data_IF_250243143515
#
_entry.id   IF_250243143515
#
_cell.length_a   1.000
_cell.length_b   1.000
_cell.length_c   1.000
_cell.angle_alpha   90.00
_cell.angle_beta   90.00
_cell.angle_gamma   90.00
#
_symmetry.space_group_name_H-M   'P 1'
#
loop_
_entity.id
_entity.type
_entity.pdbx_description
1 polymer ?
#
# COMPACT_ATOMS: atom_id res chain seq x y z
N UNK A 1 -0.52 -32.94 -6.11
CA UNK A 1 0.30 -32.61 -6.71
C UNK A 1 -0.04 -31.08 -7.60
N UNK A 2 -0.60 -30.20 -7.23
CA UNK A 2 -0.38 -29.43 -8.41
C UNK A 2 0.25 -28.83 -9.03
N UNK A 3 0.44 -28.85 -10.61
CA UNK A 3 1.25 -28.46 -11.17
C UNK A 3 1.35 -26.95 -11.35
N UNK A 4 2.62 -26.52 -10.36
CA UNK A 4 2.89 -25.18 -10.51
C UNK A 4 2.63 -24.47 -12.02
N UNK A 5 2.07 -23.80 -12.05
CA UNK A 5 2.02 -23.09 -13.42
C UNK A 5 3.24 -22.18 -13.74
N UNK A 6 3.75 -22.53 -14.58
CA UNK A 6 5.29 -21.81 -14.79
C UNK A 6 5.09 -20.52 -14.78
N UNK A 7 5.19 -19.50 -13.66
CA UNK A 7 4.06 -17.98 -14.18
C UNK A 7 5.76 -17.66 -15.00
N UNK A 8 4.92 -17.19 -16.49
CA UNK A 8 5.17 -16.52 -17.70
C UNK A 8 5.97 -15.15 -16.78
N UNK A 9 7.62 -15.18 -16.90
CA UNK A 9 8.37 -14.08 -16.73
C UNK A 9 8.05 -13.06 -18.33
N UNK A 10 7.96 -11.72 -17.80
CA UNK A 10 7.65 -10.81 -18.96
C UNK A 10 9.03 -9.61 -18.80
N UNK A 11 9.61 -8.68 -20.09
CA UNK A 11 10.36 -7.92 -20.27
C UNK A 11 9.89 -6.99 -21.12
N UNK A 12 9.86 -5.82 -20.60
CA UNK A 12 9.71 -4.65 -21.37
C UNK A 12 10.90 -3.77 -21.21
N UNK A 13 11.31 -2.84 -22.07
CA UNK A 13 12.47 -1.91 -22.37
C UNK A 13 11.21 -0.16 -22.51
N UNK A 14 11.69 1.00 -21.61
CA UNK A 14 11.36 2.29 -21.68
C UNK A 14 10.61 2.48 -23.09
N UNK A 15 11.42 2.58 -23.67
CA UNK A 15 10.27 3.11 -25.41
C UNK A 15 9.13 2.09 -25.75
N UNK A 16 8.79 1.08 -24.95
CA UNK A 16 7.55 0.09 -25.69
C UNK A 16 6.30 1.00 -25.12
N UNK A 17 5.55 0.68 -25.93
CA UNK A 17 4.11 1.18 -25.49
C UNK A 17 3.53 0.50 -24.12
N UNK A 18 4.02 -0.47 -23.48
CA UNK A 18 3.77 -1.28 -22.40
C UNK A 18 4.35 -0.99 -21.42
N UNK A 19 5.44 0.18 -21.41
CA UNK A 19 5.56 0.05 -20.32
C UNK A 19 5.22 1.38 -19.35
N UNK A 20 5.07 1.35 -18.51
CA UNK A 20 4.40 2.47 -17.41
C UNK A 20 4.36 3.90 -17.99
N UNK A 21 3.51 4.62 -18.35
CA UNK A 21 3.10 5.98 -18.65
C UNK A 21 3.67 6.82 -17.57
N UNK A 22 3.25 6.65 -16.42
CA UNK A 22 3.56 6.60 -15.34
C UNK A 22 5.12 6.94 -14.45
N UNK A 23 6.18 6.07 -15.36
CA UNK A 23 7.58 5.74 -14.85
C UNK A 23 8.29 6.57 -16.26
N UNK A 24 7.65 6.57 -17.12
CA UNK A 24 8.42 7.35 -18.53
C UNK A 24 8.66 8.80 -18.27
N UNK A 25 8.16 9.93 -18.12
CA UNK A 25 8.16 11.07 -17.65
C UNK A 25 9.60 11.31 -16.23
N UNK A 26 9.63 10.20 -16.03
CA UNK A 26 10.09 10.73 -14.20
C UNK A 26 11.37 10.65 -14.82
N UNK A 27 12.54 11.20 -14.06
CA UNK A 27 14.08 11.35 -14.10
C UNK A 27 14.25 10.05 -13.14
N UNK A 28 15.54 8.98 -13.63
CA UNK A 28 15.99 8.36 -12.88
C UNK A 28 15.54 6.59 -12.55
N UNK A 29 14.09 6.79 -13.74
CA UNK A 29 13.77 5.50 -13.39
C UNK A 29 14.09 4.40 -14.47
N UNK A 30 13.83 3.26 -14.01
CA UNK A 30 14.79 2.10 -15.16
C UNK A 30 14.63 1.54 -16.22
N UNK A 31 15.70 1.83 -16.96
CA UNK A 31 15.69 1.76 -18.95
C UNK A 31 14.46 0.41 -18.95
N UNK A 32 14.39 -0.41 -17.99
CA UNK A 32 13.51 -1.60 -18.80
C UNK A 32 12.88 -2.30 -17.49
N UNK A 33 12.02 -3.32 -17.49
CA UNK A 33 11.31 -3.68 -16.23
C UNK A 33 10.91 -5.27 -16.88
N UNK A 34 11.37 -6.02 -15.81
CA UNK A 34 10.70 -7.68 -15.61
C UNK A 34 9.41 -7.58 -14.97
N UNK A 35 8.37 -8.15 -15.62
CA UNK A 35 7.63 -8.49 -14.52
C UNK A 35 6.48 -9.98 -15.01
N UNK A 36 5.37 -10.18 -13.60
CA UNK A 36 4.88 -11.43 -13.85
C UNK A 36 3.14 -10.68 -14.00
N UNK A 37 2.65 -10.97 -14.58
CA UNK A 37 1.01 -10.61 -14.72
C UNK A 37 1.38 -9.51 -15.31
N UNK A 38 0.86 -8.46 -14.58
CA UNK A 38 0.61 -6.76 -15.87
C UNK A 38 1.43 -5.60 -15.10
N UNK A 39 1.23 -4.87 -15.35
CA UNK A 39 1.39 -3.64 -14.92
C UNK A 39 -0.16 -2.62 -14.35
N UNK A 40 0.00 -1.82 -13.62
CA UNK A 40 -1.30 -1.17 -12.95
C UNK A 40 -1.61 -0.51 -14.13
N UNK A 41 -3.00 0.03 -14.69
CA UNK A 41 -3.87 0.83 -15.61
C UNK A 41 -3.24 2.26 -15.02
N UNK A 42 -2.88 2.74 -16.35
CA UNK A 42 -2.49 4.38 -16.17
C UNK A 42 -3.77 5.31 -15.84
N UNK A 43 -4.98 5.04 -16.07
CA UNK A 43 -6.10 5.82 -15.97
C UNK A 43 -6.71 5.34 -14.94
N UNK A 44 -6.35 4.78 -13.93
CA UNK A 44 -7.21 3.97 -12.94
C UNK A 44 -6.28 4.96 -12.13
N UNK A 45 -6.94 5.11 -10.45
CA UNK A 45 -6.15 5.59 -9.97
C UNK A 45 -5.54 4.53 -8.82
N UNK A 46 -4.40 4.75 -8.30
CA UNK A 46 -3.30 4.35 -7.84
C UNK A 46 -2.58 5.05 -6.68
N UNK A 47 -2.91 4.10 -5.57
CA UNK A 47 -2.28 4.33 -4.13
C UNK A 47 -0.97 3.51 -3.59
N UNK A 48 -0.12 3.91 -3.30
CA UNK A 48 1.05 3.27 -2.91
C UNK A 48 0.99 2.95 -1.35
N UNK A 49 0.95 2.09 -0.45
CA UNK A 49 0.48 1.90 1.14
C UNK A 49 2.09 1.06 1.54
N UNK A 50 2.80 1.92 2.40
CA UNK A 50 3.85 1.71 3.04
C UNK A 50 4.17 2.33 4.60
N UNK A 51 5.38 1.69 4.65
CA UNK A 51 5.85 1.43 6.43
C UNK A 51 6.44 0.18 7.43
N UNK A 52 6.38 0.42 8.44
CA UNK A 52 7.24 -0.25 9.14
C UNK A 52 7.04 -1.87 8.95
N UNK A 53 8.43 -2.38 8.84
CA UNK A 53 8.52 -4.09 8.75
C UNK A 53 8.13 -4.86 9.99
N UNK A 54 8.43 -4.46 10.88
CA UNK A 54 7.96 -5.29 11.78
C UNK A 54 7.02 -3.60 12.66
N UNK A 55 5.35 -3.89 12.20
CA UNK A 55 4.59 -2.94 12.39
C UNK A 55 3.57 -3.35 14.02
N UNK A 56 3.08 -2.63 14.54
CA UNK A 56 2.26 -2.99 15.50
C UNK A 56 1.22 -3.49 14.89
N UNK A 57 -0.05 -3.85 16.01
CA UNK A 57 -1.16 -4.72 15.89
C UNK A 57 -2.30 -3.47 15.09
N UNK A 58 -2.41 -2.04 15.49
CA UNK A 58 -2.67 -1.22 14.99
C UNK A 58 -2.29 -0.87 13.38
N UNK A 59 -1.14 -0.92 13.23
CA UNK A 59 -0.58 -0.42 11.99
C UNK A 59 -0.87 -1.92 10.80
N UNK A 60 -0.79 -2.82 11.41
CA UNK A 60 -1.54 -4.29 10.35
C UNK A 60 -2.86 -3.73 10.30
N UNK A 61 -3.81 -3.71 11.16
CA UNK A 61 -5.53 -3.04 10.96
C UNK A 61 -5.66 -2.44 10.04
N UNK A 62 -4.99 -1.05 10.21
CA UNK A 62 -4.68 -0.10 9.54
C UNK A 62 -4.54 -0.21 7.86
N UNK A 63 -3.30 -0.89 8.06
CA UNK A 63 -2.48 -1.12 5.89
C UNK A 63 -3.70 -2.13 5.34
N UNK A 64 -4.34 -3.12 6.11
CA UNK A 64 -5.46 -4.13 5.73
C UNK A 64 -6.56 -3.90 5.45
N UNK A 65 -6.94 -2.65 6.54
CA UNK A 65 -8.16 -2.05 6.51
C UNK A 65 -8.49 -0.60 4.89
N UNK A 66 -7.25 0.06 5.00
CA UNK A 66 -7.46 0.80 3.70
C UNK A 66 -6.93 0.23 2.56
N UNK A 67 -6.16 -0.37 2.17
CA UNK A 67 -6.12 -1.67 1.28
C UNK A 67 -7.10 -2.22 0.77
N UNK A 68 -7.91 -2.43 1.79
CA UNK A 68 -9.19 -3.28 1.07
C UNK A 68 -10.09 -2.12 0.94
N UNK A 69 -10.32 -1.12 1.46
CA UNK A 69 -11.20 0.02 1.52
C UNK A 69 -10.91 0.64 0.07
N UNK A 70 -9.59 1.16 -0.70
CA UNK A 70 -9.04 1.97 -1.71
C UNK A 70 -9.83 1.16 -2.66
N UNK A 71 -9.47 -0.38 -2.51
CA UNK A 71 -9.22 -1.45 -3.57
C UNK A 71 -10.70 -2.04 -3.83
N UNK A 72 -11.70 -1.87 -2.49
CA UNK A 72 -13.26 -2.39 -3.28
C UNK A 72 -13.76 -0.90 -3.97
N UNK A 73 -13.01 0.53 -3.97
CA UNK A 73 -13.48 1.99 -4.61
C UNK A 73 -12.66 1.79 -5.51
N UNK A 74 -12.21 0.85 -6.70
CA UNK A 74 -11.32 1.08 -7.55
C UNK A 74 -9.95 1.52 -7.74
N UNK A 75 -9.73 1.55 -7.09
CA UNK A 75 -8.43 2.39 -6.52
C UNK A 75 -7.11 1.19 -6.82
N UNK A 76 -6.15 0.95 -7.80
CA UNK A 76 -5.38 0.04 -7.87
C UNK A 76 -3.91 0.48 -6.16
N UNK A 77 -3.41 -0.89 -5.43
CA UNK A 77 -2.95 -0.36 -4.57
C UNK A 77 -1.56 -1.14 -5.32
N UNK A 78 -0.26 -0.41 -4.59
CA UNK A 78 0.82 -0.68 -4.90
C UNK A 78 2.00 -0.85 -3.49
N UNK A 79 2.59 -1.47 -3.42
CA UNK A 79 3.67 -1.69 -2.63
C UNK A 79 4.73 -2.63 -2.87
N UNK A 80 6.07 -2.45 -1.55
CA UNK A 80 7.08 -3.13 -1.89
C UNK A 80 6.80 -4.98 -1.51
N UNK A 81 5.95 -5.85 -0.99
CA UNK A 81 6.18 -6.88 -1.14
C UNK A 81 7.03 -6.79 0.78
N UNK A 82 7.10 -5.89 1.30
CA UNK A 82 8.24 -5.94 2.51
C UNK A 82 6.88 -6.94 3.85
N UNK A 83 7.36 -7.74 4.60
CA UNK A 83 7.03 -7.66 5.87
C UNK A 83 6.33 -6.46 6.51
N UNK A 84 5.38 -6.67 7.33
CA UNK A 84 4.27 -6.02 8.02
C UNK A 84 3.52 -4.94 7.07
N UNK A 85 3.65 -3.60 7.03
CA UNK A 85 2.51 -2.81 6.47
C UNK A 85 2.38 -3.48 5.02
N UNK A 86 3.28 -3.47 4.51
CA UNK A 86 3.23 -3.77 2.84
C UNK A 86 2.46 -4.87 2.52
N UNK A 87 2.68 -5.56 3.28
CA UNK A 87 2.08 -6.95 3.39
C UNK A 87 0.45 -6.98 3.65
N UNK A 88 0.46 -6.10 4.59
CA UNK A 88 -0.88 -6.12 4.98
C UNK A 88 -1.92 -5.45 3.95
N UNK A 89 -1.33 -4.03 3.53
CA UNK A 89 -2.03 -3.33 2.27
C UNK A 89 -1.97 -4.37 1.22
N UNK A 90 -1.28 -5.24 0.67
CA UNK A 90 -1.37 -6.13 -0.82
C UNK A 90 -2.60 -7.07 0.16
N UNK A 91 -3.15 -7.80 1.31
CA UNK A 91 -3.68 -8.81 1.72
C UNK A 91 -5.30 -7.83 1.66
N UNK A 92 -4.97 -7.02 1.93
CA UNK A 92 -6.58 -6.06 2.24
C UNK A 92 -6.95 -5.82 0.85
N UNK A 93 -6.09 -5.50 -0.36
CA UNK A 93 -6.71 -5.12 -1.83
C UNK A 93 -6.79 -6.46 -2.40
N UNK A 94 -6.26 -7.06 -2.01
CA UNK A 94 -6.50 -9.15 -2.61
C UNK A 94 -7.98 -9.30 -2.03
N UNK A 95 -8.63 -8.66 -0.51
CA UNK A 95 -9.89 -9.04 -0.49
C UNK A 95 -10.87 -8.01 -0.89
N UNK A 96 -9.93 -6.72 -1.26
CA UNK A 96 -11.09 -5.87 -2.25
C UNK A 96 -11.61 -5.78 -3.40
N UNK A 97 -10.98 -6.70 -4.33
CA UNK A 97 -10.84 -6.99 -5.72
C UNK A 97 -10.75 -6.78 -6.81
N UNK A 98 -10.30 -4.99 -6.70
CA UNK A 98 -9.49 -4.74 -8.27
C UNK A 98 -7.71 -5.03 -7.61
N UNK A 99 -7.08 -5.08 -8.91
CA UNK A 99 -5.86 -5.59 -8.42
C UNK A 99 -4.82 -4.49 -7.97
N UNK A 100 -3.97 -5.50 -7.14
CA UNK A 100 -2.79 -5.13 -6.45
C UNK A 100 -1.30 -5.41 -6.87
N UNK A 101 -0.44 -4.52 -6.96
CA UNK A 101 1.10 -4.38 -7.79
C UNK A 101 2.09 -4.65 -6.79
N UNK A 102 3.15 -5.67 -6.73
CA UNK A 102 4.34 -5.33 -5.84
C UNK A 102 5.41 -4.82 -6.72
N UNK A 103 5.93 -4.26 -6.21
CA UNK A 103 7.65 -4.14 -6.70
C UNK A 103 8.34 -4.64 -5.83
N UNK A 104 9.64 -5.15 -6.55
CA UNK A 104 10.74 -6.08 -5.58
C UNK A 104 11.81 -5.84 -5.89
N UNK A 105 12.71 -5.35 -5.25
CA UNK A 105 14.32 -5.49 -4.79
C UNK A 105 15.32 -6.43 -5.31
N UNK A 106 14.43 -7.81 -5.88
CA UNK A 106 15.16 -8.74 -6.52
C UNK A 106 14.44 -9.25 -7.82
N UNK A 107 15.01 -10.34 -8.07
CA UNK A 107 14.47 -10.34 -9.80
C UNK A 107 12.83 -10.87 -9.43
N UNK A 108 12.20 -11.13 -10.32
CA UNK A 108 10.75 -11.02 -10.01
C UNK A 108 10.35 -12.45 -9.89
N UNK A 109 11.24 -13.80 -9.90
CA UNK A 109 11.19 -14.86 -9.60
C UNK A 109 11.28 -15.48 -8.19
N UNK A 110 11.96 -14.49 -7.76
CA UNK A 110 12.58 -14.95 -6.21
C UNK A 110 11.57 -14.24 -5.33
N UNK A 111 10.98 -14.86 -4.30
CA UNK A 111 9.78 -13.99 -3.33
C UNK A 111 10.64 -13.87 -1.94
N UNK A 112 10.55 -12.33 -1.74
CA UNK A 112 11.52 -12.25 -0.43
C UNK A 112 10.49 -10.90 -0.01
N UNK A 113 10.13 -11.34 1.39
CA UNK A 113 9.87 -12.29 2.39
C UNK A 113 9.87 -13.84 1.86
N UNK A 114 10.41 -14.56 2.45
CA UNK A 114 9.79 -16.03 2.17
C UNK A 114 7.94 -15.92 2.78
N UNK A 115 7.71 -15.25 4.13
CA UNK A 115 6.81 -15.06 4.71
C UNK A 115 5.52 -14.68 3.81
N UNK A 116 5.59 -13.71 2.69
CA UNK A 116 4.65 -12.76 1.70
C UNK A 116 3.96 -14.17 0.58
N UNK A 117 5.14 -15.45 1.08
CA UNK A 117 4.79 -16.14 -0.39
C UNK A 117 3.17 -16.43 -0.84
N UNK A 118 2.36 -15.94 0.53
CA UNK A 118 1.05 -16.41 -0.18
C UNK A 118 0.73 -15.27 -0.76
N UNK A 119 0.93 -14.01 -0.62
CA UNK A 119 0.26 -12.77 -0.92
C UNK A 119 1.45 -12.82 -2.55
N UNK A 120 2.59 -12.98 -2.60
CA UNK A 120 3.21 -13.28 -3.95
C UNK A 120 2.48 -14.22 -4.66
N UNK A 121 1.91 -15.18 -4.70
CA UNK A 121 0.83 -15.75 -5.24
C UNK A 121 -0.20 -15.52 -5.92
N UNK A 122 -1.08 -15.26 -5.08
CA UNK A 122 -1.98 -14.38 -5.03
C UNK A 122 -2.16 -13.34 -6.16
N UNK A 123 -1.39 -12.17 -5.97
CA UNK A 123 -1.11 -11.17 -6.41
C UNK A 123 -1.39 -11.29 -8.51
N UNK A 124 -0.47 -12.27 -9.11
CA UNK A 124 -0.70 -12.58 -10.34
C UNK A 124 -1.97 -13.10 -10.83
N UNK A 125 -2.84 -14.01 -9.49
CA UNK A 125 -3.86 -14.68 -9.57
C UNK A 125 -5.19 -14.14 -9.47
N UNK A 126 -4.95 -12.55 -9.27
CA UNK A 126 -5.99 -11.63 -9.14
C UNK A 126 -5.86 -10.71 -10.02
N UNK A 127 -5.51 -10.72 -11.31
CA UNK A 127 -5.28 -9.42 -12.05
C UNK A 127 -4.25 -8.30 -12.06
N UNK A 128 -3.38 -8.66 -10.83
CA UNK A 128 -2.26 -8.01 -10.52
C UNK A 128 -0.97 -8.03 -11.27
N UNK A 129 0.33 -8.12 -10.22
CA UNK A 129 1.56 -7.78 -10.75
C UNK A 129 2.57 -7.77 -10.11
N UNK A 130 3.40 -8.78 -10.53
CA UNK A 130 4.99 -8.56 -9.91
C UNK A 130 6.45 -7.51 -10.52
N UNK A 131 6.75 -6.78 -10.00
CA UNK A 131 7.38 -5.87 -10.87
C UNK A 131 8.97 -5.98 -10.29
N UNK A 132 10.13 -5.67 -11.17
CA UNK A 132 11.17 -5.44 -11.03
C UNK A 132 12.07 -4.85 -12.06
N UNK A 133 12.92 -3.95 -11.60
CA UNK A 133 14.16 -3.74 -12.23
C UNK A 133 15.50 -4.33 -12.28
N UNK A 134 15.36 -5.41 -11.34
CA UNK A 134 16.58 -6.97 -11.47
C UNK A 134 16.17 -7.87 -12.76
N UNK A 135 16.92 -8.66 -13.46
CA UNK A 135 16.69 -9.39 -13.71
C UNK A 135 16.85 -10.50 -13.21
N UNK A 136 16.29 -11.71 -13.65
CA UNK A 136 15.50 -12.95 -12.71
C UNK A 136 16.82 -13.74 -12.19
N UNK A 137 16.47 -14.51 -10.82
CA UNK A 137 17.74 -14.93 -10.41
C UNK A 137 18.36 -13.75 -9.74
N UNK A 138 18.21 -12.44 -9.84
CA UNK A 138 18.92 -11.21 -9.18
C UNK A 138 18.52 -11.89 -7.35
N UNK A 139 19.52 -12.11 -6.28
CA UNK A 139 19.33 -12.00 -4.85
C UNK A 139 19.13 -10.37 -4.72
N UNK A 140 18.30 -9.85 -3.83
CA UNK A 140 18.06 -8.55 -2.96
C UNK A 140 19.03 -8.50 -2.07
N UNK A 141 19.68 -7.07 -2.62
CA UNK A 141 20.99 -6.91 -1.63
C UNK A 141 20.32 -5.43 -0.85
N UNK A 142 20.70 -5.06 0.26
CA UNK A 142 20.31 -3.91 1.16
C UNK A 142 20.16 -2.58 0.13
N UNK A 143 20.79 -2.34 -0.85
CA UNK A 143 20.62 -0.95 -1.39
C UNK A 143 19.57 -1.20 -2.57
N UNK A 144 19.34 -2.23 -2.68
CA UNK A 144 18.19 -2.93 -3.80
C UNK A 144 16.82 -2.15 -3.09
N UNK A 145 16.62 -1.96 -2.29
CA UNK A 145 15.45 -1.83 -1.53
C UNK A 145 14.75 -0.83 -1.23
N UNK A 146 15.90 0.31 -1.15
CA UNK A 146 15.39 1.97 -0.91
C UNK A 146 15.55 2.34 -2.71
N UNK A 147 16.68 1.69 -3.70
CA UNK A 147 17.05 2.18 -4.69
C UNK A 147 15.10 1.75 -5.58
N UNK A 148 14.68 0.80 -5.41
CA UNK A 148 13.40 0.46 -5.63
C UNK A 148 12.49 1.24 -5.69
N UNK A 149 11.95 1.73 -4.32
CA UNK A 149 11.17 2.64 -3.75
C UNK A 149 10.61 3.69 -4.61
N UNK A 150 11.81 4.20 -5.26
CA UNK A 150 11.33 5.49 -6.75
C UNK A 150 10.16 4.67 -7.56
N UNK A 151 10.05 3.05 -7.73
CA UNK A 151 9.59 2.83 -9.11
C UNK A 151 7.47 2.90 -7.78
N UNK A 152 8.34 2.36 -6.85
CA UNK A 152 6.78 1.88 -5.55
C UNK A 152 6.16 3.42 -6.05
N UNK A 153 7.19 4.64 -5.66
CA UNK A 153 6.26 6.05 -5.76
C UNK A 153 5.82 6.50 -6.94
N UNK A 154 6.58 6.02 -8.15
CA UNK A 154 6.49 6.53 -9.78
C UNK A 154 4.92 6.24 -10.35
N UNK A 155 4.69 4.77 -9.71
CA UNK A 155 3.81 3.78 -10.14
C UNK A 155 2.70 4.63 -9.50
N UNK A 156 2.69 5.50 -8.44
CA UNK A 156 1.08 5.34 -7.47
C UNK A 156 0.91 7.01 -7.90
N UNK A 157 -0.56 7.40 -8.15
CA UNK A 157 -0.64 8.94 -7.50
C UNK A 157 -0.52 9.66 -6.01
N UNK A 158 -0.52 8.88 -5.12
CA UNK A 158 -0.11 8.93 -3.92
C UNK A 158 0.19 7.69 -2.98
N UNK A 159 1.33 8.30 -1.71
CA UNK A 159 2.00 7.36 -0.94
C UNK A 159 1.11 7.57 -0.13
N UNK A 160 0.95 6.61 1.16
CA UNK A 160 0.32 6.53 2.20
C UNK A 160 1.23 5.42 3.17
N UNK A 161 1.53 6.00 4.19
CA UNK A 161 2.52 5.72 5.11
C UNK A 161 1.82 5.70 6.58
N UNK A 162 1.64 4.23 6.65
CA UNK A 162 0.60 3.51 7.61
C UNK A 162 1.48 4.08 9.31
N UNK A 163 2.68 3.16 9.51
CA UNK A 163 3.76 3.61 10.74
C UNK A 163 4.92 3.40 9.98
N UNK A 164 6.01 4.26 10.39
CA UNK A 164 6.86 4.63 10.51
C UNK A 164 8.17 5.53 11.60
N UNK A 165 8.86 4.59 11.92
CA UNK A 165 9.85 5.67 12.86
C UNK A 165 10.52 6.78 11.77
N UNK A 166 11.26 7.09 13.05
CA UNK A 166 12.28 8.57 12.26
C UNK A 166 13.14 8.11 11.21
N UNK A 167 13.49 6.72 10.95
CA UNK A 167 14.65 6.54 10.80
C UNK A 167 14.06 5.08 9.43
N UNK A 168 13.08 5.13 9.30
CA UNK A 168 12.18 4.12 8.73
C UNK A 168 12.59 4.44 6.99
N UNK A 169 12.49 3.02 6.63
CA UNK A 169 12.72 3.05 5.24
C UNK A 169 11.61 3.19 3.79
N UNK A 170 10.69 3.33 4.73
CA UNK A 170 9.32 4.02 4.19
C UNK A 170 9.17 5.34 3.90
N UNK A 171 10.00 6.10 4.68
CA UNK A 171 10.27 7.96 4.92
C UNK A 171 11.19 7.89 3.67
N UNK A 172 11.84 7.19 2.40
CA UNK A 172 12.10 7.10 1.80
C UNK A 172 11.74 6.96 0.19
N UNK A 173 10.44 6.16 0.42
CA UNK A 173 9.64 6.35 -0.43
C UNK A 173 8.91 7.54 -0.24
N UNK A 174 8.46 7.89 0.46
CA UNK A 174 7.76 9.71 0.72
C UNK A 174 8.32 10.55 0.20
N UNK A 175 9.58 10.50 0.62
CA UNK A 175 11.04 11.63 0.17
C UNK A 175 10.59 11.31 -2.03
N UNK A 176 11.03 9.94 -2.23
CA UNK A 176 10.71 9.78 -3.27
C UNK A 176 9.51 10.47 -4.06
N UNK A 177 8.31 10.18 -3.35
CA UNK A 177 6.87 10.73 -4.07
C UNK A 177 7.00 12.37 -4.00
N UNK A 178 7.57 13.23 -3.16
CA UNK A 178 7.50 14.60 -2.64
C UNK A 178 8.53 15.03 -4.03
N UNK A 179 9.83 14.24 -4.30
CA UNK A 179 10.50 14.58 -5.65
C UNK A 179 10.04 14.72 -6.92
N UNK A 180 8.53 13.44 -6.96
CA UNK A 180 8.52 12.86 -8.12
C UNK A 180 6.75 14.14 -7.97
N UNK A 181 6.50 14.67 -7.26
CA UNK A 181 5.22 16.17 -7.40
C UNK A 181 4.14 14.99 -6.86
N UNK A 182 4.24 13.67 -6.15
CA UNK A 182 3.25 13.09 -6.21
C UNK A 182 2.89 13.12 -4.49
N UNK A 183 1.35 13.31 -3.72
CA UNK A 183 1.08 13.64 -2.53
C UNK A 183 1.42 12.64 -1.84
N UNK A 184 1.73 13.01 -0.52
CA UNK A 184 1.81 12.13 0.60
C UNK A 184 1.14 12.26 1.73
N UNK A 185 0.51 11.25 2.42
CA UNK A 185 -0.81 11.23 3.44
C UNK A 185 0.31 10.09 4.55
N UNK A 186 0.22 10.43 5.82
CA UNK A 186 0.28 9.54 7.52
C UNK A 186 -0.74 9.47 7.99
N UNK A 187 -0.57 8.52 8.30
CA UNK A 187 -1.37 7.76 9.59
C UNK A 187 -0.92 8.43 10.87
N UNK A 188 -2.27 8.86 11.55
CA UNK A 188 -1.82 9.40 12.76
C UNK A 188 -1.45 8.37 13.87
N UNK A 189 -0.95 8.44 14.89
CA UNK A 189 -0.78 7.26 15.88
C UNK A 189 -0.79 8.37 17.19
N UNK A 190 -0.45 7.78 18.19
CA UNK A 190 0.02 8.11 19.99
C UNK A 190 1.20 8.72 19.59
N UNK A 191 0.95 9.93 20.12
CA UNK A 191 2.49 10.99 20.40
C UNK A 191 3.57 10.44 21.10
N UNK A 192 3.38 9.27 21.97
CA UNK A 192 4.36 8.35 22.73
C UNK A 192 5.26 7.40 21.95
N UNK A 193 4.20 6.73 20.59
CA UNK A 193 4.65 5.66 20.30
C UNK A 193 5.80 6.05 19.12
N UNK A 194 7.00 5.16 19.14
CA UNK A 194 8.17 4.99 18.34
C UNK A 194 7.78 5.21 17.06
N UNK A 195 6.68 4.04 16.49
CA UNK A 195 6.23 3.94 15.27
C UNK A 195 5.45 5.25 14.23
N UNK A 196 4.95 6.11 15.63
CA UNK A 196 4.09 6.88 15.14
C UNK A 196 4.99 7.81 14.51
N UNK A 197 5.97 8.34 15.28
CA UNK A 197 7.10 9.49 14.80
C UNK A 197 7.41 9.92 13.31
N UNK A 198 7.81 9.10 12.64
CA UNK A 198 8.19 9.52 11.45
C UNK A 198 6.95 10.28 10.58
N UNK A 199 5.57 8.97 10.66
CA UNK A 199 4.23 9.98 10.25
C UNK A 199 3.72 11.59 10.94
N UNK A 200 4.55 12.01 12.24
CA UNK A 200 4.19 12.80 12.77
C UNK A 200 4.91 13.79 12.45
N UNK A 201 6.28 13.44 11.72
CA UNK A 201 7.13 14.21 10.96
C UNK A 201 7.12 14.77 9.65
N UNK A 202 6.41 13.48 8.97
CA UNK A 202 5.81 13.73 7.78
C UNK A 202 4.74 14.66 7.48
N UNK A 203 3.17 14.62 8.96
CA UNK A 203 2.50 15.86 8.68
C UNK A 203 3.16 16.53 9.30
N UNK A 204 3.86 17.15 10.36
CA UNK A 204 4.46 18.60 10.06
C UNK A 204 5.35 18.89 9.26
N UNK A 205 5.71 18.07 8.55
CA UNK A 205 6.17 18.66 7.21
C UNK A 205 5.54 18.78 5.98
N UNK A 206 4.28 18.73 6.65
CA UNK A 206 3.16 19.13 5.26
C UNK A 206 2.53 18.08 4.46
N UNK A 207 2.86 16.71 5.14
CA UNK A 207 2.05 15.88 4.67
C UNK A 207 0.19 15.95 4.81
N UNK A 208 -0.32 15.13 4.07
CA UNK A 208 -1.91 15.47 4.69
C UNK A 208 -2.17 13.85 5.57
N UNK A 209 -2.91 14.63 6.33
CA UNK A 209 -3.73 13.50 7.77
C UNK A 209 -4.78 12.05 6.85
N UNK A 210 -4.08 11.14 7.02
CA UNK A 210 -5.20 10.22 6.61
C UNK A 210 -5.71 9.51 7.61
N UNK A 211 -6.62 10.47 8.45
CA UNK A 211 -7.36 10.13 9.72
C UNK A 211 -8.42 8.79 9.21
N UNK A 212 -8.96 8.71 7.87
CA UNK A 212 -10.26 8.06 7.29
C UNK A 212 -9.59 7.12 6.11
N UNK A 213 -10.21 6.28 5.42
CA UNK A 213 -9.53 5.79 4.52
C UNK A 213 -10.67 6.53 3.10
N UNK A 214 -11.63 7.11 3.34
CA UNK A 214 -12.65 8.14 2.55
C UNK A 214 -12.01 9.32 2.07
N UNK A 215 -10.85 10.20 2.63
CA UNK A 215 -10.34 11.25 2.50
C UNK A 215 -9.38 10.68 1.31
N UNK A 216 -8.81 9.76 1.16
CA UNK A 216 -8.04 9.24 0.11
C UNK A 216 -8.67 9.51 -1.16
N UNK A 217 -10.11 9.25 -0.85
CA UNK A 217 -10.46 8.74 -2.06
C UNK A 217 -11.13 10.67 -3.33
N UNK A 218 -11.26 11.56 -2.27
CA UNK A 218 -11.64 12.70 -2.51
C UNK A 218 -10.24 13.64 -3.34
N UNK A 219 -9.07 12.84 -3.60
CA UNK A 219 -8.31 13.26 -4.18
C UNK A 219 -8.20 12.83 -5.96
N UNK A 220 -9.03 11.58 -5.91
CA UNK A 220 -9.48 11.25 -7.66
C UNK A 220 -10.90 12.01 -7.53
N UNK A 221 -11.90 12.82 -6.87
CA UNK A 221 -13.19 13.00 -7.17
C UNK A 221 -14.11 11.99 -7.17
N UNK A 222 -13.45 10.25 -6.01
CA UNK A 222 -14.26 9.44 -5.95
C UNK A 222 -15.19 9.38 -5.24
N UNK A 223 -15.81 10.81 -4.29
CA UNK A 223 -16.33 10.45 -2.88
C UNK A 223 -17.36 9.90 -2.66
N UNK A 224 -16.64 8.99 -1.85
CA UNK A 224 -18.61 7.91 -1.30
C UNK A 224 -19.55 8.77 -1.01
N UNK A 225 -20.85 8.79 -1.35
CA UNK A 225 -21.76 9.08 -1.90
C UNK A 225 -22.20 8.66 0.14
N UNK A 226 -22.25 9.24 0.99
CA UNK A 226 -22.70 8.81 2.26
C UNK A 226 -24.23 8.88 2.16
N UNK A 227 -24.44 7.21 2.25
CA UNK A 227 -25.74 6.77 2.23
C UNK A 227 -26.15 7.19 4.22
N UNK A 228 -26.60 8.81 3.85
CA UNK A 228 -27.40 8.74 5.45
C UNK A 228 -28.61 8.05 5.34
N UNK A 229 -28.37 6.69 5.80
CA UNK A 229 -29.50 6.03 6.60
C UNK A 229 -29.60 7.06 7.83
N UNK A 230 -29.84 8.19 7.58
CA UNK A 230 -30.71 8.77 8.61
C UNK A 230 -31.80 8.72 9.12
N UNK A 231 -32.71 7.40 8.43
CA UNK A 231 -34.26 7.25 8.66
C UNK A 231 -34.20 6.01 9.49
N UNK A 232 -33.32 5.30 9.86
CA UNK A 232 -33.57 4.47 10.63
C UNK A 232 -33.18 3.98 12.14
N UNK A 233 -32.56 5.23 12.71
CA UNK A 233 -31.98 5.08 14.13
C UNK A 233 -33.34 6.59 14.63
N UNK A 234 -34.19 6.48 14.45
CA UNK A 234 -35.56 7.35 15.24
C UNK A 234 -36.45 6.28 16.15
N UNK A 235 -36.43 4.89 15.53
CA UNK A 235 -37.63 4.18 16.24
C UNK A 235 -36.92 2.92 17.27
N UNK A 236 -35.61 3.06 17.83
CA UNK A 236 -35.11 2.54 18.80
C UNK A 236 -34.89 3.13 20.04
N UNK A 237 -35.94 3.48 20.69
CA UNK A 237 -35.43 4.27 22.51
C UNK A 237 -35.05 2.87 22.70
N UNK A 238 -33.64 2.01 23.28
CA UNK A 238 -33.69 1.86 24.20
C UNK A 238 -32.17 1.18 23.52
N UNK A 239 -30.70 2.25 24.36
CA UNK A 239 -29.45 1.56 23.93
C UNK A 239 -29.87 -0.34 25.01
N UNK A 240 -29.20 -1.19 24.32
CA UNK A 240 -29.31 -2.57 24.87
C UNK A 240 -27.90 -2.50 25.66
N UNK A 241 -27.96 -2.93 26.80
CA UNK A 241 -27.27 -2.71 27.56
C UNK A 241 -25.12 -3.46 27.22
N UNK A 242 -25.88 -4.34 25.99
CA UNK A 242 -24.20 -4.87 24.91
C UNK A 242 -24.05 -3.42 24.06
N UNK A 243 -24.78 -1.82 23.61
CA UNK A 243 -24.35 -0.88 23.06
C UNK A 243 -23.67 -0.10 24.24
N UNK A 244 -23.90 -0.51 25.52
CA UNK A 244 -23.24 0.45 26.42
C UNK A 244 -21.57 0.01 26.77
N UNK A 245 -21.91 -1.33 27.12
CA UNK A 245 -20.29 -2.25 27.43
C UNK A 245 -19.78 -1.69 25.98
N UNK A 246 -20.27 -2.11 24.58
CA UNK A 246 -19.33 -1.43 23.46
C UNK A 246 -19.21 -0.14 23.49
N UNK A 247 -19.55 0.85 23.80
CA UNK A 247 -18.86 2.06 23.78
C UNK A 247 -18.09 2.40 25.26
N UNK A 248 -18.12 1.43 26.13
CA UNK A 248 -16.71 1.45 27.18
C UNK A 248 -15.99 0.68 27.23
N UNK A 249 -15.69 -0.16 25.71
CA UNK A 249 -14.37 -0.60 25.35
C UNK A 249 -13.58 -0.27 24.64
N UNK A 250 -12.82 1.18 25.36
CA UNK A 250 -11.51 2.20 24.96
C UNK A 250 -10.77 1.14 24.13
N UNK A 251 -10.94 0.92 22.32
CA UNK A 251 -9.94 0.02 22.18
C UNK A 251 -8.31 0.73 22.70
N UNK A 252 -8.29 1.32 23.35
CA UNK A 252 -6.10 1.28 24.28
C UNK A 252 -6.43 0.58 25.02
N UNK A 253 -5.08 -0.46 24.71
CA UNK A 253 -4.70 -1.22 25.98
C UNK A 253 -4.65 -0.61 27.56
N UNK A 254 -5.70 -0.86 28.45
CA UNK A 254 -5.45 -0.51 29.49
C UNK A 254 -4.46 -1.28 29.94
N UNK A 255 -2.93 -0.19 30.18
CA UNK A 255 -1.68 -1.13 31.13
C UNK A 255 -2.29 -1.80 32.85
N UNK A 256 -2.82 -2.60 32.53
CA UNK A 256 -2.62 -3.14 34.39
C UNK A 256 -1.57 -3.31 34.85
#
# INVERSE_FOLDING_TARGET
>A
MEEIQKTEIHYVEKNSSIYPARLRELSGMPKQLYYIGRFPEDNKPTAAIVGARLCSAYGRIQAFRYGKFLSEHGVQVISGMAAGIDAEGHKGALEGGTPTFAVLGNGVDICYPSSSRGIYRRIPQKNGGIISEYEPGTRGRAYHFPARNRIISGLADLVLVVEAKEKSGSLITASCALEQGKMVYAIPGAVNDALSRGCHKLIYDGAGIAYSPEILLDEWGLSVKKKTNLSEKSKLGLATDLDLVYSCLDLRPKNL
#
